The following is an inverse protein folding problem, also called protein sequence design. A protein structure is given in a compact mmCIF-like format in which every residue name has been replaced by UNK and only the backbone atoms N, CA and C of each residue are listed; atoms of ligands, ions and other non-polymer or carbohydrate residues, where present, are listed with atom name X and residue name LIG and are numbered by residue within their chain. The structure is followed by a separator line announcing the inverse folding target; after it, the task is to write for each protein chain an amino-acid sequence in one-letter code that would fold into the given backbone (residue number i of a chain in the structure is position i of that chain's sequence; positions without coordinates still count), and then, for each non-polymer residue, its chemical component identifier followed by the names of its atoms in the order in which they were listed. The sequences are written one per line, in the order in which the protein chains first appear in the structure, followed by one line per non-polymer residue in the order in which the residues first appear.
data_IF_690352522619
#
_entry.id   IF_690352522619
#
_cell.length_a   1.000
_cell.length_b   1.000
_cell.length_c   1.000
_cell.angle_alpha   90.00
_cell.angle_beta   90.00
_cell.angle_gamma   90.00
#
_symmetry.space_group_name_H-M   'P 1'
#
loop_
_entity.id
_entity.type
_entity.pdbx_description
1 polymer ?
#
# COMPACT_ATOMS: atom_id res chain seq x y z
N UNK A 1 10.42 6.37 6.34
CA UNK A 1 10.40 6.13 5.01
C UNK A 1 11.44 4.44 5.19
N UNK A 2 12.30 4.64 5.78
CA UNK A 2 12.91 3.50 5.81
C UNK A 2 12.67 2.18 6.34
N UNK A 3 12.18 2.02 7.24
CA UNK A 3 11.23 0.74 7.80
C UNK A 3 10.35 0.11 6.90
N UNK A 4 9.61 0.82 6.10
CA UNK A 4 8.38 0.19 4.97
C UNK A 4 9.42 0.15 3.87
N UNK A 5 10.46 0.63 3.45
CA UNK A 5 11.61 -0.02 2.41
C UNK A 5 12.13 -1.45 2.61
N UNK A 6 12.15 -1.35 3.94
CA UNK A 6 12.89 -2.35 4.50
C UNK A 6 12.46 -3.44 5.01
N UNK A 7 10.60 -3.51 5.18
CA UNK A 7 9.41 -4.36 5.12
C UNK A 7 9.27 -5.23 3.93
N UNK A 8 9.22 -4.01 2.88
CA UNK A 8 8.91 -4.42 1.16
C UNK A 8 10.12 -5.32 1.29
N UNK A 9 11.20 -4.82 1.39
CA UNK A 9 12.40 -5.70 0.64
C UNK A 9 12.53 -6.76 1.22
N UNK A 10 11.70 -6.93 2.67
CA UNK A 10 11.77 -8.31 3.17
C UNK A 10 10.99 -9.30 2.80
N UNK A 11 9.88 -8.95 2.25
CA UNK A 11 8.47 -9.40 1.79
C UNK A 11 8.96 -9.78 0.60
N UNK A 12 9.51 -9.38 -0.26
CA UNK A 12 10.40 -9.59 -1.54
C UNK A 12 11.21 -10.84 -1.57
N UNK A 13 12.28 -10.47 -0.45
CA UNK A 13 13.10 -12.04 -0.29
C UNK A 13 11.95 -13.26 -0.06
N UNK A 14 11.09 -13.23 0.37
CA UNK A 14 10.20 -14.57 1.21
C UNK A 14 9.49 -14.71 -0.06
N UNK A 15 9.49 -13.79 -1.54
CA UNK A 15 8.59 -14.05 -2.62
C UNK A 15 6.81 -14.06 -2.44
N UNK A 16 6.79 -12.72 -1.80
CA UNK A 16 6.01 -12.64 -1.25
C UNK A 16 5.18 -11.08 -1.78
N UNK A 17 4.72 -11.21 -3.05
CA UNK A 17 4.29 -9.87 -3.48
C UNK A 17 2.73 -9.95 -3.77
N UNK A 18 1.99 -10.60 -3.50
CA UNK A 18 0.63 -10.44 -3.15
C UNK A 18 0.42 -9.68 -1.89
N UNK A 19 0.46 -8.15 -1.97
CA UNK A 19 0.44 -7.07 -0.99
C UNK A 19 -0.26 -6.09 -1.46
N UNK A 20 -1.11 -4.88 -1.02
CA UNK A 20 -1.72 -3.59 -1.24
C UNK A 20 -0.75 -2.71 -0.78
N UNK A 21 -0.66 -1.42 -0.81
CA UNK A 21 -0.35 -0.45 -0.38
C UNK A 21 -0.80 0.97 -0.50
N UNK A 22 -1.69 1.38 0.80
CA UNK A 22 -1.90 2.57 0.80
C UNK A 22 -1.15 3.65 1.38
N UNK A 23 -1.12 4.76 0.97
CA UNK A 23 -1.05 6.22 1.89
C UNK A 23 -1.84 7.40 2.12
N UNK A 24 -1.98 7.39 3.47
CA UNK A 24 -2.89 8.03 4.08
C UNK A 24 -2.31 9.25 4.77
N UNK A 25 -3.54 10.74 4.81
CA UNK A 25 -3.32 12.03 5.10
C UNK A 25 -4.47 12.23 5.07
N UNK A 26 -4.23 14.31 4.70
CA UNK A 26 -5.57 14.79 4.21
C UNK A 26 -6.05 13.99 2.78
N UNK A 27 -4.91 13.24 2.22
CA UNK A 27 -5.79 12.09 1.07
C UNK A 27 -5.44 10.50 1.32
N UNK A 28 -5.92 10.36 0.61
CA UNK A 28 -5.82 8.63 0.63
C UNK A 28 -5.35 8.56 -0.64
N UNK A 29 -4.05 7.48 -1.00
CA UNK A 29 -3.47 7.49 -2.38
C UNK A 29 -3.33 5.52 -2.35
N UNK A 30 -2.96 5.48 -3.21
CA UNK A 30 -2.89 3.65 -3.84
C UNK A 30 -1.46 3.90 -4.78
N UNK A 31 -0.55 2.95 -3.71
CA UNK A 31 1.00 3.19 -4.37
C UNK A 31 0.90 1.68 -5.17
N UNK A 32 0.24 0.24 -4.73
CA UNK A 32 0.22 -0.63 -5.05
C UNK A 32 -0.74 -0.82 -5.10
N UNK A 33 -1.33 -2.35 -5.86
CA UNK A 33 -2.49 -3.12 -5.71
C UNK A 33 -1.87 -4.31 -5.80
N UNK A 34 -2.48 -5.56 -5.37
CA UNK A 34 -2.07 -6.95 -4.88
C UNK A 34 -1.33 -7.17 -6.19
N UNK A 35 -2.42 -7.13 -7.09
CA UNK A 35 -1.72 -7.58 -8.79
C UNK A 35 -0.60 -7.26 -9.05
N UNK A 36 -0.19 -5.77 -9.01
CA UNK A 36 1.01 -5.03 -9.32
C UNK A 36 2.33 -5.76 -8.56
N UNK A 37 3.32 -5.47 -9.66
CA UNK A 37 5.01 -6.01 -8.80
C UNK A 37 5.53 -4.86 -8.46
N UNK A 38 6.06 -4.87 -7.43
CA UNK A 38 6.99 -3.65 -6.78
C UNK A 38 8.02 -3.21 -7.73
N UNK A 39 7.41 -2.34 -8.33
CA UNK A 39 8.86 -1.26 -9.28
C UNK A 39 9.29 -0.16 -8.88
N UNK A 40 9.90 0.35 -10.10
CA UNK A 40 10.35 2.04 -9.63
C UNK A 40 9.15 2.65 -9.66
N UNK A 41 8.13 2.12 -10.44
CA UNK A 41 6.84 3.64 -10.27
C UNK A 41 6.37 3.38 -8.69
N UNK A 42 6.28 2.24 -8.06
CA UNK A 42 5.58 2.46 -6.76
C UNK A 42 6.49 3.01 -5.86
N UNK A 43 7.93 2.72 -6.00
CA UNK A 43 9.02 3.53 -5.03
C UNK A 43 8.86 5.07 -5.21
N UNK A 44 8.54 5.61 -6.73
CA UNK A 44 8.54 7.06 -6.81
C UNK A 44 7.31 7.86 -6.14
N UNK A 45 6.17 6.85 -6.65
CA UNK A 45 5.24 7.41 -5.67
C UNK A 45 5.00 7.41 -4.35
N UNK A 46 5.39 6.07 -3.79
CA UNK A 46 5.87 6.01 -2.26
C UNK A 46 6.75 7.40 -1.51
N UNK A 47 7.59 7.76 -2.20
CA UNK A 47 9.00 8.42 -2.22
C UNK A 47 8.24 9.95 -1.97
N UNK A 48 7.58 9.85 -3.10
CA UNK A 48 6.72 11.63 -3.62
C UNK A 48 5.26 11.60 -2.32
N UNK A 49 4.75 10.88 -1.93
CA UNK A 49 3.31 10.70 -1.22
C UNK A 49 4.04 10.85 0.42
N UNK A 50 5.42 10.80 0.74
CA UNK A 50 5.52 10.67 2.31
C UNK A 50 5.95 11.75 2.55
N UNK A 51 5.39 12.70 3.09
CA UNK A 51 5.50 14.20 3.67
C UNK A 51 5.40 14.68 4.75
N UNK A 52 5.89 14.88 5.85
CA UNK A 52 5.94 14.87 7.03
C UNK A 52 5.66 16.25 7.70
N UNK A 53 5.99 17.38 6.76
CA UNK A 53 6.18 18.78 7.24
C UNK A 53 4.38 19.54 7.10
N UNK A 54 3.14 18.77 6.71
CA UNK A 54 2.14 19.29 6.28
C UNK A 54 1.27 19.01 8.01
N UNK A 55 0.78 19.90 8.56
CA UNK A 55 0.10 19.71 9.85
C UNK A 55 -1.34 19.42 9.00
N UNK A 56 -2.16 18.45 8.44
CA UNK A 56 -2.94 18.06 7.84
C UNK A 56 -3.89 17.12 8.71
N UNK A 57 -5.08 17.29 8.68
CA UNK A 57 -6.01 16.29 9.06
C UNK A 57 -6.01 15.35 8.29
N UNK A 58 -5.85 13.71 9.10
CA UNK A 58 -5.91 12.46 8.75
C UNK A 58 -7.55 12.09 8.29
N UNK A 59 -7.13 11.17 7.56
CA UNK A 59 -8.79 10.76 7.39
C UNK A 59 -8.29 9.59 7.58
N UNK A 60 -7.73 8.41 8.83
CA UNK A 60 -8.40 7.35 9.03
C UNK A 60 -9.37 6.53 9.08
N UNK A 61 -10.88 6.97 9.54
CA UNK A 61 -11.66 6.36 9.24
C UNK A 61 -12.01 6.27 7.59
N UNK A 62 -11.73 6.12 6.68
CA UNK A 62 -11.84 6.22 5.02
C UNK A 62 -10.38 5.68 4.80
N UNK A 63 -9.35 5.94 4.95
CA UNK A 63 -8.39 5.28 4.79
C UNK A 63 -8.57 3.43 5.01
N UNK A 64 -9.61 3.33 6.57
CA UNK A 64 -9.70 1.96 6.55
C UNK A 64 -10.71 1.28 5.64
N UNK A 65 -11.66 1.95 5.50
CA UNK A 65 -13.00 1.75 4.26
C UNK A 65 -12.33 1.51 3.04
N UNK A 66 -11.11 1.81 2.39
CA UNK A 66 -10.72 2.49 1.35
C UNK A 66 -9.55 0.99 1.47
N UNK A 67 -9.05 0.41 2.91
CA UNK A 67 -8.18 -0.95 2.76
C UNK A 67 -9.67 -2.09 2.70
N UNK A 68 -10.01 -1.76 3.41
CA UNK A 68 -11.51 -3.07 3.28
C UNK A 68 -11.98 -3.05 1.96
N UNK A 69 -12.18 -2.23 1.10
CA UNK A 69 -12.41 -2.34 0.06
C UNK A 69 -11.73 -3.20 -0.66
N UNK A 70 -10.11 -2.75 -0.90
CA UNK A 70 -9.57 -3.67 -1.75
C UNK A 70 -8.82 -4.58 -1.20
N UNK A 71 -9.06 -5.03 -0.34
CA UNK A 71 -9.32 -6.51 0.51
C UNK A 71 -10.42 -7.56 -0.25
N UNK A 72 -11.54 -6.83 -0.14
CA UNK A 72 -12.70 -7.63 -0.87
C UNK A 72 -12.57 -7.46 -2.37
N UNK A 73 -12.21 -6.55 -3.08
CA UNK A 73 -11.91 -6.31 -4.33
C UNK A 73 -10.54 -7.25 -4.92
N UNK A 74 -9.19 -7.48 -4.06
CA UNK A 74 -9.07 -8.21 -4.22
C UNK A 74 -8.92 -10.07 -4.67
N UNK A 75 -9.87 -10.66 -5.69
CA UNK A 75 -9.95 -11.69 -6.05
C UNK A 75 -8.88 -12.97 -6.28
N UNK A 76 -8.27 -13.30 -5.11
CA UNK A 76 -7.57 -14.17 -4.51
C UNK A 76 -8.19 -15.09 -3.29
N UNK A 77 -9.53 -15.22 -3.91
CA UNK A 77 -10.17 -16.40 -2.78
C UNK A 77 -9.32 -17.97 -3.44
N UNK A 78 -8.36 -18.41 -2.58
CA UNK A 78 -8.04 -19.80 -2.97
C UNK A 78 -8.86 -20.37 -3.88
N UNK A 79 -8.47 -22.00 -4.60
CA UNK A 79 -8.94 -22.40 -5.33
C UNK A 79 -9.82 -23.08 -4.35
N UNK A 80 -10.95 -23.14 -4.99
CA UNK A 80 -12.21 -23.64 -4.05
C UNK A 80 -11.78 -25.62 -4.00
N UNK A 81 -11.16 -26.05 -2.94
CA UNK A 81 -10.91 -27.51 -3.26
C UNK A 81 -12.64 -27.81 -2.60
#
# INVERSE_FOLDING_TARGET
QETTITLIGALQKLGLENYGIIVFGSKIRLVKTNEQTWGSVCKTILSQQIRFDQDDETKDAQALECAIDLLKNSSTRGEKK
#
